data_IF_138224091807
#
_entry.id   IF_138224091807
#
_cell.length_a   1.000
_cell.length_b   1.000
_cell.length_c   1.000
_cell.angle_alpha   90.00
_cell.angle_beta   90.00
_cell.angle_gamma   90.00
#
_symmetry.space_group_name_H-M   'P 1'
#
loop_
_entity.id
_entity.type
_entity.pdbx_description
1 polymer ?
#
# COMPACT_ATOMS: atom_id res chain seq x y z
N UNK A 1 -6.33 -19.99 33.26
CA UNK A 1 -6.97 -21.40 32.64
C UNK A 1 -5.80 -21.50 31.34
N UNK A 2 -5.22 -22.69 31.13
CA UNK A 2 -4.39 -22.96 30.05
C UNK A 2 -4.50 -23.06 28.94
N UNK A 3 -3.95 -22.48 27.88
CA UNK A 3 -4.71 -22.71 26.36
C UNK A 3 -4.34 -24.71 26.08
N UNK A 4 -3.46 -25.45 26.58
CA UNK A 4 -3.74 -26.59 26.35
C UNK A 4 -4.68 -27.75 26.93
N UNK A 5 -5.39 -27.19 28.05
CA UNK A 5 -6.37 -27.76 28.74
C UNK A 5 -8.31 -27.16 28.04
N UNK A 6 -8.34 -26.21 27.06
CA UNK A 6 -8.94 -26.21 25.85
C UNK A 6 -8.68 -26.81 24.86
N UNK A 7 -7.83 -26.77 24.26
CA UNK A 7 -7.52 -27.06 23.07
C UNK A 7 -7.94 -29.17 23.34
N UNK A 8 -7.98 -29.55 24.45
CA UNK A 8 -7.81 -30.84 24.76
C UNK A 8 -9.82 -31.26 24.66
N UNK A 9 -10.54 -30.39 25.44
CA UNK A 9 -11.98 -30.04 25.13
C UNK A 9 -12.70 -30.46 23.72
N UNK A 10 -13.34 -31.30 23.62
CA UNK A 10 -14.63 -31.01 22.49
C UNK A 10 -15.07 -29.52 22.60
N UNK A 11 -15.26 -28.99 21.76
CA UNK A 11 -16.13 -27.84 20.82
C UNK A 11 -17.05 -27.32 21.69
N UNK A 12 -18.25 -28.64 21.74
CA UNK A 12 -19.56 -29.04 21.81
C UNK A 12 -19.80 -28.56 23.68
N UNK A 13 -18.65 -28.74 24.23
CA UNK A 13 -18.07 -28.75 25.94
C UNK A 13 -18.15 -27.68 26.04
N UNK A 14 -17.05 -26.73 25.35
CA UNK A 14 -16.65 -25.30 25.59
C UNK A 14 -17.97 -23.99 26.18
N UNK A 15 -17.55 -23.38 26.49
CA UNK A 15 -18.48 -22.04 27.08
C UNK A 15 -17.70 -21.19 25.61
N UNK A 16 -18.87 -20.19 25.51
CA UNK A 16 -18.64 -18.94 24.81
C UNK A 16 -17.55 -18.48 24.53
N UNK A 17 -16.95 -18.35 26.21
CA UNK A 17 -16.22 -17.28 27.04
C UNK A 17 -14.76 -17.94 26.48
N UNK A 18 -14.62 -19.50 26.73
CA UNK A 18 -13.38 -20.70 26.66
C UNK A 18 -13.06 -20.14 25.21
N UNK A 19 -14.12 -20.73 23.92
CA UNK A 19 -14.07 -20.33 22.71
C UNK A 19 -13.54 -18.96 22.09
N UNK A 20 -13.72 -18.20 22.75
CA UNK A 20 -13.76 -16.49 21.79
C UNK A 20 -11.76 -16.10 22.62
N UNK A 21 -11.64 -16.42 23.83
CA UNK A 21 -10.63 -16.53 24.28
C UNK A 21 -9.68 -17.33 23.74
N UNK A 22 -9.44 -18.47 23.20
CA UNK A 22 -9.07 -19.46 22.13
C UNK A 22 -8.99 -18.62 20.89
N UNK A 23 -9.62 -18.01 20.64
CA UNK A 23 -10.15 -17.25 18.98
C UNK A 23 -8.73 -15.59 19.14
N UNK A 24 -9.00 -15.19 20.41
CA UNK A 24 -8.05 -13.85 20.63
C UNK A 24 -6.70 -14.90 20.92
N UNK A 25 -6.37 -15.76 21.53
CA UNK A 25 -4.84 -16.23 21.11
C UNK A 25 -4.63 -16.91 20.74
N UNK A 26 -5.46 -17.12 19.22
CA UNK A 26 -4.85 -17.54 18.19
C UNK A 26 -4.80 -16.47 17.26
N UNK A 27 -5.41 -15.00 17.23
CA UNK A 27 -5.00 -13.47 16.34
C UNK A 27 -3.77 -13.56 16.97
N UNK A 28 -3.37 -13.60 18.64
CA UNK A 28 -1.96 -13.07 19.25
C UNK A 28 -1.31 -14.04 19.74
N UNK A 29 -0.82 -15.39 19.58
CA UNK A 29 0.33 -16.40 19.04
C UNK A 29 0.57 -16.41 17.50
N UNK A 30 -0.16 -16.04 16.60
CA UNK A 30 0.72 -15.75 15.52
C UNK A 30 1.64 -14.35 15.07
N UNK A 31 2.93 -15.01 16.00
CA UNK A 31 4.06 -14.34 16.19
C UNK A 31 4.41 -13.49 14.34
N UNK A 32 3.41 -13.17 13.61
CA UNK A 32 3.03 -11.93 13.10
C UNK A 32 2.44 -11.25 14.26
N UNK A 33 3.26 -10.14 14.44
CA UNK A 33 3.27 -8.84 14.59
C UNK A 33 2.04 -8.69 13.19
N UNK A 34 0.91 -8.26 12.88
CA UNK A 34 1.29 -7.11 11.98
C UNK A 34 1.73 -6.22 12.55
N UNK A 35 3.09 -6.03 11.56
CA UNK A 35 3.78 -4.74 12.10
C UNK A 35 2.71 -3.52 11.72
N UNK A 36 2.29 -3.22 12.76
CA UNK A 36 2.00 -1.70 12.47
C UNK A 36 2.27 -1.43 10.86
N UNK A 37 1.87 -0.97 9.91
CA UNK A 37 2.37 -0.59 8.93
C UNK A 37 2.97 0.72 9.24
N UNK A 38 3.89 0.88 9.48
CA UNK A 38 4.43 1.55 10.62
C UNK A 38 4.59 3.35 9.89
N UNK A 39 3.57 3.92 9.56
CA UNK A 39 2.87 4.39 8.81
C UNK A 39 3.79 4.00 7.31
N UNK A 40 3.80 2.79 7.18
CA UNK A 40 3.94 2.69 5.49
C UNK A 40 2.48 3.47 4.61
N UNK A 41 3.00 4.53 4.38
CA UNK A 41 2.15 5.18 3.27
C UNK A 41 1.75 3.85 2.48
N UNK A 42 0.61 3.80 1.92
CA UNK A 42 0.59 2.71 1.21
C UNK A 42 1.10 3.17 -0.14
N UNK A 43 2.09 2.45 -0.35
CA UNK A 43 3.39 3.27 -1.62
C UNK A 43 2.27 3.19 -3.04
N UNK A 44 1.93 4.50 -3.24
CA UNK A 44 0.53 3.84 -4.32
C UNK A 44 0.94 3.90 -5.75
N UNK A 45 1.36 2.76 -6.32
CA UNK A 45 2.14 2.22 -7.44
C UNK A 45 0.88 2.70 -8.80
N UNK A 46 1.32 3.56 -9.42
CA UNK A 46 0.80 3.64 -10.85
C UNK A 46 1.13 3.31 -11.64
N UNK A 47 0.23 2.65 -12.91
CA UNK A 47 0.93 1.97 -14.09
C UNK A 47 0.59 2.27 -15.36
N UNK A 48 1.17 2.40 -16.45
CA UNK A 48 1.22 2.91 -17.74
C UNK A 48 1.36 4.49 -17.78
N UNK A 49 0.88 4.80 -18.89
CA UNK A 49 0.82 6.56 -19.30
C UNK A 49 -0.35 6.59 -18.52
N UNK A 50 -1.49 5.72 -18.75
CA UNK A 50 -2.55 6.26 -18.25
C UNK A 50 -2.72 6.23 -16.70
N UNK A 51 -1.94 5.73 -16.26
CA UNK A 51 -1.54 5.77 -14.62
C UNK A 51 -1.14 7.12 -14.61
N UNK A 52 0.09 7.65 -15.29
CA UNK A 52 0.15 8.58 -14.80
C UNK A 52 -0.56 10.13 -14.94
N UNK A 53 -1.69 10.32 -16.13
CA UNK A 53 -3.04 10.68 -16.30
C UNK A 53 -3.62 10.88 -15.39
N UNK A 54 -4.27 9.95 -15.06
CA UNK A 54 -4.75 9.23 -13.79
C UNK A 54 -4.34 10.09 -12.06
N UNK A 55 -3.05 10.06 -11.96
CA UNK A 55 -2.53 10.30 -10.86
C UNK A 55 -2.75 12.02 -11.14
N UNK A 56 -2.45 12.58 -12.31
CA UNK A 56 -1.97 14.07 -12.55
C UNK A 56 -3.66 14.70 -12.99
N UNK A 57 -4.48 13.97 -13.02
CA UNK A 57 -6.01 14.29 -13.68
C UNK A 57 -5.91 15.37 -15.07
N UNK A 58 -4.84 14.59 -15.85
CA UNK A 58 -4.54 15.35 -16.90
C UNK A 58 -5.04 14.75 -18.05
N UNK A 59 -5.10 14.90 -19.52
CA UNK A 59 -5.18 14.27 -20.63
C UNK A 59 -4.01 13.32 -21.41
N UNK A 60 -3.76 12.18 -21.72
CA UNK A 60 -3.03 11.22 -22.01
C UNK A 60 -2.08 12.25 -22.85
N UNK A 61 -1.91 13.23 -23.66
CA UNK A 61 -1.12 13.46 -24.62
C UNK A 61 -0.28 14.91 -23.49
N UNK A 62 -0.75 14.96 -22.23
CA UNK A 62 -0.13 16.07 -21.61
C UNK A 62 0.61 15.06 -20.87
N UNK A 63 0.03 14.12 -20.03
CA UNK A 63 0.98 13.06 -19.28
C UNK A 63 2.23 12.38 -20.23
N UNK A 64 2.09 11.99 -21.70
CA UNK A 64 3.08 12.39 -22.48
C UNK A 64 4.22 12.86 -22.22
N UNK A 65 3.70 14.32 -22.17
CA UNK A 65 4.77 15.28 -22.08
C UNK A 65 5.39 15.93 -20.92
N UNK A 66 4.77 15.50 -20.16
CA UNK A 66 5.12 15.05 -18.56
C UNK A 66 6.16 14.04 -18.79
N UNK A 67 6.13 12.81 -18.69
CA UNK A 67 7.01 11.90 -19.39
C UNK A 67 8.42 12.23 -19.38
N UNK A 68 8.29 13.11 -21.26
CA UNK A 68 9.15 13.53 -21.60
C UNK A 68 9.74 14.66 -21.34
N UNK A 69 9.31 15.42 -20.50
CA UNK A 69 10.19 16.61 -19.62
C UNK A 69 10.98 16.33 -18.85
N UNK A 70 10.83 15.38 -18.64
CA UNK A 70 11.82 14.73 -17.37
C UNK A 70 11.48 14.87 -15.99
N UNK A 71 10.44 15.90 -15.66
CA UNK A 71 9.99 16.30 -14.24
C UNK A 71 9.93 15.08 -12.74
N UNK A 72 9.43 13.45 -13.59
CA UNK A 72 8.97 13.08 -12.93
C UNK A 72 9.90 11.35 -12.81
N UNK A 73 11.36 12.18 -13.79
CA UNK A 73 12.26 10.62 -13.86
C UNK A 73 12.90 9.85 -12.86
N UNK A 74 12.92 10.17 -11.58
CA UNK A 74 13.00 9.97 -10.16
C UNK A 74 11.70 8.72 -9.77
N UNK A 75 10.95 9.02 -10.17
CA UNK A 75 9.60 8.48 -9.88
C UNK A 75 9.42 7.11 -10.63
N UNK A 76 9.78 7.14 -12.14
CA UNK A 76 9.50 6.37 -12.77
C UNK A 76 10.59 5.08 -12.86
N UNK A 77 10.00 4.20 -12.48
CA UNK A 77 10.45 2.63 -13.07
C UNK A 77 10.25 2.13 -14.31
N UNK A 78 11.39 2.01 -15.16
CA UNK A 78 10.96 1.43 -16.16
C UNK A 78 11.40 0.12 -16.53
N UNK A 79 10.65 -1.08 -17.10
CA UNK A 79 11.24 -2.13 -17.44
C UNK A 79 10.80 -2.85 -18.79
N UNK A 80 11.43 -1.87 -19.60
CA UNK A 80 10.61 -2.24 -21.22
C UNK A 80 9.82 -1.58 -21.57
N UNK A 81 8.58 -1.88 -21.87
CA UNK A 81 7.80 -1.26 -22.07
C UNK A 81 6.87 -0.97 -20.76
N UNK A 82 7.08 -1.36 -19.89
CA UNK A 82 6.60 -1.76 -18.68
C UNK A 82 6.66 -0.31 -18.15
N UNK A 83 5.83 0.70 -17.36
CA UNK A 83 6.19 1.86 -16.65
C UNK A 83 5.62 1.42 -15.64
N UNK A 84 5.97 1.81 -14.21
CA UNK A 84 6.06 1.82 -13.20
C UNK A 84 6.11 3.05 -12.10
N UNK A 85 5.04 3.68 -11.46
CA UNK A 85 5.30 4.62 -11.33
C UNK A 85 5.03 5.08 -9.95
N UNK A 86 5.71 5.46 -8.83
CA UNK A 86 5.30 6.23 -7.51
C UNK A 86 4.90 6.99 -7.39
N UNK A 87 3.59 6.82 -6.97
CA UNK A 87 2.53 8.61 -6.75
C UNK A 87 3.24 9.35 -5.71
N UNK A 88 3.19 9.15 -4.98
CA UNK A 88 3.91 10.23 -3.93
C UNK A 88 4.91 10.67 -3.99
N UNK A 89 5.91 10.13 -4.81
CA UNK A 89 6.99 11.14 -5.06
C UNK A 89 7.48 11.20 -6.38
N UNK A 90 6.07 10.83 -7.14
CA UNK A 90 5.99 11.88 -8.57
C UNK A 90 5.04 13.27 -7.88
N UNK A 91 4.34 13.40 -7.49
CA UNK A 91 3.31 14.66 -6.85
C UNK A 91 4.22 15.73 -6.41
N UNK A 92 5.19 15.37 -5.04
CA UNK A 92 6.31 15.56 -4.71
C UNK A 92 7.27 16.33 -5.27
N UNK A 93 7.67 15.71 -6.56
CA UNK A 93 8.76 16.07 -7.84
C UNK A 93 7.68 16.79 -8.52
N UNK A 94 6.35 17.05 -9.13
CA UNK A 94 6.04 17.49 -9.31
C UNK A 94 4.95 19.29 -9.08
N UNK A 95 5.07 18.95 -7.74
CA UNK A 95 4.55 19.72 -6.51
C UNK A 95 6.02 21.17 -6.46
N UNK A 96 7.13 20.30 -6.49
CA UNK A 96 8.52 21.26 -6.55
C UNK A 96 8.60 22.34 -8.21
N UNK A 97 7.71 23.55 -7.75
CA UNK A 97 7.76 24.45 -8.83
C UNK A 97 9.23 24.91 -9.34
N UNK A 98 9.06 24.31 -10.92
CA UNK A 98 10.08 25.49 -11.85
C UNK A 98 8.92 26.29 -12.26
N UNK A 99 8.78 27.19 -12.36
CA UNK A 99 8.30 28.20 -12.97
C UNK A 99 6.59 28.06 -12.32
N UNK A 100 6.13 29.34 -11.97
CA UNK A 100 4.60 29.44 -11.56
C UNK A 100 4.37 30.74 -12.78
N UNK A 101 3.18 30.63 -13.13
CA UNK A 101 2.77 31.89 -13.81
C UNK A 101 2.41 32.96 -12.17
N UNK A 102 3.34 34.20 -12.11
CA UNK A 102 2.46 34.75 -11.39
C UNK A 102 3.27 36.17 -11.96
#
# INVERSE_FOLDING_TARGET
>A
MEIRDLLSKPVWQMTGEEFIFLNRHALQGSGTKPAQPAADKEKKYVYGIGGIARLFGCSIPTANRIKKSGRINRAITQIGRKIIVDADMALELAGRKSGGRG
#
